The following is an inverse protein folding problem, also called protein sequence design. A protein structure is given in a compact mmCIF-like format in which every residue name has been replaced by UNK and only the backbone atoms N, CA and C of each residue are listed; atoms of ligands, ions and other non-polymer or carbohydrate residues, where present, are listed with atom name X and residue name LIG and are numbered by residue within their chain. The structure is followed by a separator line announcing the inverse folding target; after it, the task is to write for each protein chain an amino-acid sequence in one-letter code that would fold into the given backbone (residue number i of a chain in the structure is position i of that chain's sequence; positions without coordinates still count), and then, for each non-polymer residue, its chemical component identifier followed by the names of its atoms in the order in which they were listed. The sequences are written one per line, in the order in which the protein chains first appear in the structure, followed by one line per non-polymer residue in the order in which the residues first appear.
data_IF_585042013080
#
_entry.id   IF_585042013080
#
_cell.length_a   1.000
_cell.length_b   1.000
_cell.length_c   1.000
_cell.angle_alpha   90.00
_cell.angle_beta   90.00
_cell.angle_gamma   90.00
#
_symmetry.space_group_name_H-M   'P 1'
#
loop_
_entity.id
_entity.type
_entity.pdbx_description
1 polymer ?
#
# COMPACT_ATOMS: atom_id res chain seq x y z
N UNK A 1 -3.30 4.80 -9.66
CA UNK A 1 -2.97 3.54 -8.85
C UNK A 1 -4.01 3.74 -7.36
N UNK A 2 -5.01 3.03 -7.86
CA UNK A 2 -6.23 2.98 -6.50
C UNK A 2 -5.66 2.08 -5.21
N UNK A 3 -6.21 3.10 -4.16
CA UNK A 3 -5.71 2.74 -2.44
C UNK A 3 -7.14 1.90 -1.88
N UNK A 4 -6.99 0.67 -1.31
CA UNK A 4 -8.31 0.42 -1.08
C UNK A 4 -7.66 -0.13 0.11
N UNK A 5 -8.54 0.63 1.69
CA UNK A 5 -8.27 0.34 3.04
C UNK A 5 -9.06 -0.74 4.00
N UNK A 6 -8.91 -1.82 4.19
CA UNK A 6 -9.72 -2.60 4.84
C UNK A 6 -9.07 -3.15 6.20
N UNK A 7 -10.26 -3.26 7.10
CA UNK A 7 -10.06 -4.12 8.02
C UNK A 7 -9.30 -5.70 8.27
N UNK A 8 -8.60 -5.67 8.40
CA UNK A 8 -7.59 -7.70 8.81
C UNK A 8 -8.36 -8.17 9.65
N UNK A 9 -8.21 -7.75 10.47
CA UNK A 9 -8.93 -8.42 12.28
C UNK A 9 -9.19 -7.35 12.85
N UNK A 10 -9.83 -7.63 13.59
CA UNK A 10 -10.83 -6.55 14.68
C UNK A 10 -9.49 -5.23 15.33
N UNK A 11 -9.71 -4.12 15.19
CA UNK A 11 -8.80 -3.23 15.38
C UNK A 11 -7.47 -3.34 14.30
N UNK A 12 -7.31 -3.94 13.54
CA UNK A 12 -6.14 -4.38 12.58
C UNK A 12 -6.55 -3.98 11.32
N UNK A 13 -5.47 -2.81 10.43
CA UNK A 13 -6.12 -2.11 9.13
C UNK A 13 -5.08 -2.75 8.25
N UNK A 14 -5.16 -3.36 6.94
CA UNK A 14 -4.39 -3.32 6.36
C UNK A 14 -4.53 -2.30 4.87
N UNK A 15 -3.76 -2.45 3.80
CA UNK A 15 -4.39 -1.94 2.55
C UNK A 15 -3.53 -2.50 1.57
N UNK A 16 -4.48 -2.51 0.04
CA UNK A 16 -4.05 -2.99 -1.13
C UNK A 16 -3.70 -1.65 -2.24
N UNK A 17 -2.85 -1.84 -2.33
CA UNK A 17 -2.42 -1.21 -3.81
C UNK A 17 -2.08 -2.01 -5.17
N UNK A 18 -3.46 -1.35 -5.90
CA UNK A 18 -3.67 -2.46 -7.15
C UNK A 18 -3.98 -4.23 -7.26
N UNK A 19 -3.61 -4.32 -7.57
CA UNK A 19 -4.10 -6.05 -7.59
C UNK A 19 -3.71 -6.69 -6.45
N UNK A 20 -2.71 -6.71 -5.67
CA UNK A 20 -2.05 -7.23 -4.34
C UNK A 20 -2.10 -6.89 -3.12
N UNK A 21 -2.76 -7.35 -1.88
CA UNK A 21 -2.62 -6.62 -1.07
C UNK A 21 -1.90 -6.66 -0.51
N UNK A 22 -1.72 -5.79 0.59
CA UNK A 22 -0.54 -5.76 1.58
C UNK A 22 -0.36 -6.65 2.71
N UNK A 23 0.35 -7.40 3.73
CA UNK A 23 0.81 -8.26 3.69
C UNK A 23 1.20 -7.43 5.39
N UNK A 24 0.98 -6.18 5.57
CA UNK A 24 1.17 -5.61 6.37
C UNK A 24 0.08 -4.81 6.97
N UNK A 25 0.29 -5.02 8.72
CA UNK A 25 -1.30 -4.38 9.37
C UNK A 25 -0.80 -3.09 9.92
N UNK A 26 -1.76 -2.77 10.34
CA UNK A 26 -1.75 -1.28 10.97
C UNK A 26 -2.60 -1.52 12.21
N UNK A 27 -2.60 -0.50 13.29
CA UNK A 27 -3.57 -0.63 14.63
C UNK A 27 -4.72 0.52 14.55
N UNK A 28 -4.91 1.08 13.20
CA UNK A 28 -5.67 2.33 13.00
C UNK A 28 -5.73 2.27 11.18
N UNK A 29 -7.05 2.56 10.70
CA UNK A 29 -7.16 3.23 9.48
C UNK A 29 -6.36 4.21 8.74
N UNK A 30 -6.30 5.55 9.96
CA UNK A 30 -5.13 6.40 9.53
C UNK A 30 -3.80 5.77 8.84
N UNK A 31 -3.10 5.16 10.28
CA UNK A 31 -2.27 4.45 10.06
C UNK A 31 -1.97 3.31 8.57
N UNK A 32 -3.18 3.08 8.13
CA UNK A 32 -3.05 2.27 7.14
C UNK A 32 -2.89 3.00 5.92
N UNK A 33 -3.41 4.27 6.04
CA UNK A 33 -3.98 5.12 4.38
C UNK A 33 -2.37 5.92 4.20
N UNK A 34 -2.02 6.14 5.69
CA UNK A 34 -0.32 7.04 5.52
C UNK A 34 0.47 6.29 4.76
N UNK A 35 0.69 5.06 5.50
CA UNK A 35 1.05 3.80 4.43
C UNK A 35 0.95 3.40 3.45
N UNK A 36 0.08 3.61 2.82
CA UNK A 36 -0.48 3.21 1.45
C UNK A 36 -0.28 4.19 0.65
N UNK A 37 -0.07 5.27 0.93
CA UNK A 37 0.29 6.96 0.10
C UNK A 37 1.57 6.98 0.53
N UNK A 38 2.77 6.68 1.25
CA UNK A 38 4.19 6.15 0.83
C UNK A 38 4.60 5.75 -0.15
N UNK A 39 3.85 4.33 -0.13
CA UNK A 39 4.04 3.12 -0.99
C UNK A 39 4.01 3.37 -2.09
N UNK A 40 2.17 3.87 -2.39
CA UNK A 40 2.18 5.09 -3.73
C UNK A 40 3.13 5.53 -4.22
N UNK A 41 3.47 6.62 -3.55
CA UNK A 41 4.68 7.78 -3.95
C UNK A 41 5.70 6.84 -4.24
N UNK A 42 6.30 6.18 -3.37
CA UNK A 42 7.54 5.55 -3.98
C UNK A 42 7.69 4.60 -5.41
N UNK A 43 6.33 3.68 -5.66
CA UNK A 43 6.02 3.21 -6.46
C UNK A 43 5.64 4.46 -8.01
N UNK A 44 5.31 5.24 -7.72
CA UNK A 44 5.00 6.51 -8.30
C UNK A 44 6.49 7.11 -9.14
N UNK A 45 7.31 7.20 -8.04
CA UNK A 45 8.94 7.68 -8.50
C UNK A 45 9.64 6.58 -8.75
N UNK A 46 9.47 5.46 -8.88
CA UNK A 46 10.36 4.36 -8.82
C UNK A 46 10.58 4.04 -10.48
N UNK A 47 12.07 4.85 -10.73
CA UNK A 47 12.28 4.42 -12.22
C UNK A 47 11.74 2.66 -12.67
N UNK A 48 10.92 3.17 -13.53
CA UNK A 48 10.96 1.73 -14.20
C UNK A 48 12.09 0.86 -14.40
N UNK A 49 12.42 -0.20 -14.42
CA UNK A 49 13.54 -0.94 -14.42
C UNK A 49 13.87 -0.83 -16.01
N UNK A 50 14.77 0.02 -15.96
CA UNK A 50 15.30 -0.23 -17.55
C UNK A 50 15.82 -1.72 -18.16
N UNK A 51 15.13 -2.09 -19.42
CA UNK A 51 15.04 -3.38 -19.62
C UNK A 51 16.53 -3.16 -19.76
N UNK A 52 17.77 -3.98 -18.93
CA UNK A 52 19.42 -4.23 -19.67
C UNK A 52 18.95 -4.93 -20.60
N UNK A 53 19.05 -4.45 -22.01
CA UNK A 53 19.38 -5.07 -22.99
C UNK A 53 20.55 -5.54 -23.54
#
# INVERSE_FOLDING_TARGET
MDVEIFEFEPGRWSYKLGSAPSVETFPSREAALIAAEQVRDKQAQAPKPENGE
#
